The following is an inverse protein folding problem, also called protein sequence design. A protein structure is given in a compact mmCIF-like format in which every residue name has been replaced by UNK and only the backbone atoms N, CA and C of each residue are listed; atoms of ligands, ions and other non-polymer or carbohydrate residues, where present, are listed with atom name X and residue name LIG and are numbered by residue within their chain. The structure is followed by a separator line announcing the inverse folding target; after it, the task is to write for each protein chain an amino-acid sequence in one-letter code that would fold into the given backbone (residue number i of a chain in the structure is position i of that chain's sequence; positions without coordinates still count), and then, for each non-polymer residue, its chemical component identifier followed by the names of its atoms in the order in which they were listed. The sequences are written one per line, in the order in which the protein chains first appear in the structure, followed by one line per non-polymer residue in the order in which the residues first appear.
data_IF_583248425466
#
_entry.id   IF_583248425466
#
_cell.length_a   1.000
_cell.length_b   1.000
_cell.length_c   1.000
_cell.angle_alpha   90.00
_cell.angle_beta   90.00
_cell.angle_gamma   90.00
#
_symmetry.space_group_name_H-M   'P 1'
#
loop_
_entity.id
_entity.type
_entity.pdbx_description
1 polymer ?
#
# COMPACT_ATOMS: atom_id res chain seq x y z
N UNK A 1 -32.88 46.32 49.90
CA UNK A 1 -32.14 45.10 50.52
C UNK A 1 -32.35 43.82 49.32
N UNK A 2 -33.38 44.06 48.70
CA UNK A 2 -33.42 43.05 47.73
C UNK A 2 -32.49 42.97 45.84
N UNK A 3 -31.59 44.32 45.76
CA UNK A 3 -31.33 44.57 44.91
C UNK A 3 -29.64 43.54 44.52
N UNK A 4 -28.93 42.88 45.84
CA UNK A 4 -28.21 42.52 45.96
C UNK A 4 -28.06 40.83 45.45
N UNK A 5 -28.95 40.22 45.42
CA UNK A 5 -28.96 38.38 45.57
C UNK A 5 -29.57 38.27 43.48
N UNK A 6 -29.58 39.28 43.16
CA UNK A 6 -30.32 39.33 41.47
C UNK A 6 -28.31 39.10 40.63
N UNK A 7 -27.49 40.28 40.82
CA UNK A 7 -26.66 40.10 40.26
C UNK A 7 -25.65 38.56 40.77
N UNK A 8 -25.85 37.89 41.58
CA UNK A 8 -25.07 36.72 41.65
C UNK A 8 -25.52 35.51 40.89
N UNK A 9 -26.94 35.13 39.90
CA UNK A 9 -27.39 34.98 39.53
C UNK A 9 -27.01 34.98 37.76
N UNK A 10 -26.75 36.16 38.20
CA UNK A 10 -26.11 36.71 36.36
C UNK A 10 -24.40 36.14 36.20
N UNK A 11 -23.52 36.07 37.07
CA UNK A 11 -22.32 36.01 36.97
C UNK A 11 -22.57 34.37 37.29
N UNK A 12 -23.03 33.62 37.30
CA UNK A 12 -22.99 31.88 37.87
C UNK A 12 -23.38 31.76 36.37
N UNK A 13 -24.11 31.97 35.76
CA UNK A 13 -24.85 31.76 34.27
C UNK A 13 -23.50 31.80 33.43
N UNK A 14 -22.63 32.98 33.66
CA UNK A 14 -21.60 32.95 32.46
C UNK A 14 -20.51 32.15 33.07
N UNK A 15 -20.40 31.94 34.23
CA UNK A 15 -19.51 30.80 34.74
C UNK A 15 -19.43 29.28 34.23
N UNK A 16 -20.41 29.30 33.81
CA UNK A 16 -20.74 27.47 33.05
C UNK A 16 -20.86 28.02 32.14
N UNK A 17 -21.56 28.41 30.65
CA UNK A 17 -21.29 29.20 29.47
C UNK A 17 -19.55 28.74 28.80
N UNK A 18 -18.55 29.53 30.15
CA UNK A 18 -17.18 29.44 29.93
C UNK A 18 -16.80 27.77 29.78
N UNK A 19 -16.95 27.20 30.91
CA UNK A 19 -16.84 25.98 31.49
C UNK A 19 -17.40 24.83 30.37
N UNK A 20 -18.67 25.47 29.45
CA UNK A 20 -18.67 24.61 28.46
C UNK A 20 -18.00 24.77 27.15
N UNK A 21 -17.45 25.68 26.87
CA UNK A 21 -16.63 25.70 25.61
C UNK A 21 -15.44 25.70 26.13
N UNK A 22 -15.10 25.65 27.37
CA UNK A 22 -13.75 24.79 27.43
C UNK A 22 -13.61 22.96 27.16
N UNK A 23 -14.71 22.69 27.35
CA UNK A 23 -14.86 20.92 27.48
C UNK A 23 -14.90 21.13 25.90
N UNK A 24 -15.56 21.70 25.39
CA UNK A 24 -15.73 21.29 23.81
C UNK A 24 -14.40 22.12 22.78
N UNK A 25 -13.62 22.37 23.33
CA UNK A 25 -12.06 22.81 22.90
C UNK A 25 -11.19 21.74 23.21
N UNK A 26 -11.34 21.50 24.44
CA UNK A 26 -10.58 20.14 24.57
C UNK A 26 -10.48 18.50 24.32
N UNK A 27 -12.09 18.28 23.66
CA UNK A 27 -12.59 17.14 23.07
C UNK A 27 -12.13 17.65 21.61
N UNK A 28 -11.58 18.48 21.31
CA UNK A 28 -11.12 19.14 20.19
C UNK A 28 -9.45 18.76 19.85
N UNK A 29 -9.01 18.89 20.76
CA UNK A 29 -7.41 18.17 20.61
C UNK A 29 -6.81 17.25 21.45
N UNK A 30 -7.86 16.41 21.93
CA UNK A 30 -8.06 15.32 22.51
C UNK A 30 -8.15 13.94 21.34
N UNK A 31 -8.14 14.69 20.11
CA UNK A 31 -8.18 13.26 18.90
C UNK A 31 -6.34 12.81 19.27
N UNK A 32 -6.44 11.58 19.30
CA UNK A 32 -5.24 11.49 19.82
C UNK A 32 -4.61 11.43 18.04
N UNK A 33 -3.74 12.80 18.28
CA UNK A 33 -2.26 12.87 17.68
C UNK A 33 -1.53 11.55 17.57
N UNK A 34 -1.98 10.28 16.54
CA UNK A 34 -1.43 9.12 16.05
C UNK A 34 0.25 9.47 15.69
N UNK A 35 1.02 10.18 16.69
CA UNK A 35 2.41 10.30 16.38
C UNK A 35 2.79 8.45 16.47
N UNK A 36 1.88 7.60 16.14
CA UNK A 36 2.76 6.47 15.74
C UNK A 36 3.34 6.72 14.62
N UNK A 37 4.61 5.75 14.17
CA UNK A 37 5.30 5.53 12.74
C UNK A 37 4.26 5.36 11.44
N UNK A 38 3.79 6.79 11.04
CA UNK A 38 3.05 7.16 9.97
C UNK A 38 3.32 5.73 9.20
N UNK A 39 2.14 4.37 9.47
CA UNK A 39 2.22 3.82 8.22
C UNK A 39 1.98 3.84 7.06
N UNK A 40 3.13 4.08 5.78
CA UNK A 40 2.33 4.28 4.71
C UNK A 40 1.41 3.82 4.27
N UNK A 41 0.06 4.51 3.96
CA UNK A 41 -1.29 3.96 3.07
C UNK A 41 -2.16 2.81 4.27
N UNK A 42 -3.10 3.56 4.10
CA UNK A 42 -4.38 2.75 4.91
C UNK A 42 -4.27 1.42 4.37
N UNK A 43 -4.06 0.32 5.22
CA UNK A 43 -3.88 -0.93 5.15
C UNK A 43 -5.36 -1.18 5.24
N UNK A 44 -6.07 -2.18 4.40
CA UNK A 44 -6.81 -2.55 4.23
C UNK A 44 -6.81 -4.35 4.92
N UNK A 45 -7.76 -4.32 5.90
CA UNK A 45 -7.14 -5.98 6.38
C UNK A 45 -8.91 -6.46 6.62
N UNK A 46 -8.71 -7.76 6.04
CA UNK A 46 -9.68 -8.75 6.36
C UNK A 46 -8.83 -9.84 7.22
N UNK A 47 -10.21 -9.35 7.95
CA UNK A 47 -9.59 -11.14 9.24
C UNK A 47 -9.99 -12.63 8.91
N UNK A 48 -9.45 -12.91 9.69
CA UNK A 48 -9.42 -14.96 9.53
C UNK A 48 -10.93 -15.75 9.16
N UNK A 49 -12.05 -15.07 9.71
CA UNK A 49 -13.04 -15.85 9.97
C UNK A 49 -14.42 -14.90 8.90
N UNK A 50 -13.78 -14.24 7.86
CA UNK A 50 -14.22 -13.69 6.75
C UNK A 50 -14.09 -13.91 5.36
N UNK A 51 -15.43 -14.25 4.65
CA UNK A 51 -15.43 -14.99 3.60
C UNK A 51 -16.09 -14.13 2.70
N UNK A 52 -14.94 -13.55 1.93
CA UNK A 52 -15.57 -12.31 0.46
C UNK A 52 -15.66 -13.17 -0.45
N UNK A 53 -15.96 -12.66 -0.94
CA UNK A 53 -16.52 -13.16 -2.68
C UNK A 53 -17.00 -11.89 -3.53
N UNK A 54 -16.28 -11.45 -4.42
CA UNK A 54 -16.29 -11.00 -5.25
C UNK A 54 -15.01 -9.92 -6.19
N UNK A 55 -15.43 -8.93 -6.51
CA UNK A 55 -14.19 -7.56 -7.17
C UNK A 55 -13.56 -7.10 -5.80
N UNK A 56 -11.89 -7.22 -5.84
CA UNK A 56 -11.70 -6.11 -4.63
C UNK A 56 -11.06 -5.06 -5.46
N UNK A 57 -10.98 -3.99 -5.82
CA UNK A 57 -10.09 -2.74 -6.07
C UNK A 57 -9.44 -1.99 -4.78
N UNK A 58 -8.40 -2.13 -4.65
CA UNK A 58 -7.84 -0.94 -3.97
C UNK A 58 -6.90 -0.96 -3.91
N UNK A 59 -6.53 0.81 -4.30
CA UNK A 59 -4.54 1.32 -4.44
C UNK A 59 -3.96 1.32 -2.68
N UNK A 60 -3.07 0.90 -2.92
CA UNK A 60 -2.45 0.94 -1.04
C UNK A 60 -2.06 -0.56 -0.82
N UNK A 61 -2.05 -0.80 0.51
CA UNK A 61 -1.50 -2.16 0.99
C UNK A 61 -2.40 -2.92 1.71
N UNK A 62 -3.06 -4.26 0.58
CA UNK A 62 -4.10 -4.84 1.26
C UNK A 62 -3.71 -6.09 2.36
N UNK A 63 -3.93 -6.27 3.35
CA UNK A 63 -3.51 -7.51 4.35
C UNK A 63 -4.62 -8.61 4.43
N UNK A 64 -4.97 -10.22 3.86
CA UNK A 64 -5.49 -11.39 4.15
C UNK A 64 -5.31 -11.87 4.80
N UNK A 65 -6.13 -12.79 5.71
CA UNK A 65 -5.99 -13.23 6.86
C UNK A 65 -7.44 -14.48 6.82
N UNK A 66 -8.33 -14.37 5.43
CA UNK A 66 -9.53 -14.73 6.39
C UNK A 66 -9.58 -15.60 4.61
N UNK A 67 -10.43 -16.33 3.84
CA UNK A 67 -11.32 -16.93 2.82
C UNK A 67 -11.80 -15.63 1.84
N UNK A 68 -10.77 -15.64 0.31
CA UNK A 68 -11.47 -15.00 -0.67
C UNK A 68 -11.72 -15.72 -1.84
N UNK A 69 -12.37 -15.40 -2.45
CA UNK A 69 -12.85 -16.15 -3.91
C UNK A 69 -13.57 -15.06 -4.75
N UNK A 70 -12.60 -14.90 -5.85
CA UNK A 70 -12.61 -13.76 -6.80
C UNK A 70 -12.21 -13.17 -7.53
N UNK A 71 -11.40 -11.76 -7.40
CA UNK A 71 -10.83 -11.20 -8.26
C UNK A 71 -9.82 -10.18 -7.47
N UNK A 72 -9.06 -9.82 -7.20
CA UNK A 72 -8.28 -8.90 -6.45
C UNK A 72 -7.56 -7.94 -7.79
N UNK A 73 -7.40 -6.67 -7.26
CA UNK A 73 -7.21 -5.53 -7.81
C UNK A 73 -6.58 -4.57 -7.26
N UNK A 74 -4.93 -4.50 -6.89
CA UNK A 74 -4.18 -3.47 -6.39
C UNK A 74 -2.96 -2.81 -7.30
N UNK A 75 -2.99 -1.71 -6.81
CA UNK A 75 -1.28 -1.03 -7.18
C UNK A 75 -0.31 -1.29 -6.36
N UNK A 76 -1.17 -1.46 -4.91
CA UNK A 76 0.00 -1.40 -3.84
C UNK A 76 1.01 -3.12 -3.38
N UNK A 77 0.92 -3.25 -2.20
CA UNK A 77 1.49 -4.42 -1.72
C UNK A 77 -0.08 -5.09 -1.36
N UNK A 78 0.06 -6.82 -1.47
CA UNK A 78 -0.71 -7.57 -0.89
C UNK A 78 -0.09 -8.85 -0.04
N UNK A 79 -0.63 -8.31 1.46
CA UNK A 79 0.24 -9.61 2.12
C UNK A 79 -0.77 -10.52 2.75
N UNK A 80 -0.55 -11.86 2.40
CA UNK A 80 -1.57 -12.93 2.25
C UNK A 80 -0.94 -13.56 4.05
N UNK A 81 -1.84 -13.85 4.95
CA UNK A 81 -1.47 -14.53 6.10
C UNK A 81 -1.23 -15.77 5.91
N UNK A 82 -0.91 -16.74 7.06
CA UNK A 82 -0.77 -18.43 6.90
C UNK A 82 -1.73 -18.73 6.57
N UNK A 83 -2.94 -18.60 7.43
CA UNK A 83 -4.29 -19.02 7.58
C UNK A 83 -5.22 -18.86 6.42
N UNK A 84 -4.66 -17.88 5.53
CA UNK A 84 -5.60 -17.45 4.01
C UNK A 84 -5.84 -18.08 3.46
N UNK A 85 -6.95 -18.53 2.67
CA UNK A 85 -7.07 -19.27 1.51
C UNK A 85 -7.66 -18.50 0.43
N UNK A 86 -6.59 -18.15 -0.65
CA UNK A 86 -7.37 -17.28 -1.60
C UNK A 86 -7.54 -17.94 -3.06
N UNK A 87 -8.76 -18.02 -3.54
CA UNK A 87 -9.14 -19.13 -4.85
C UNK A 87 -9.79 -17.47 -5.40
N UNK A 88 -8.10 -16.66 -6.16
CA UNK A 88 -8.76 -15.47 -6.95
C UNK A 88 -7.73 -15.40 -8.42
N UNK A 89 -8.15 -14.61 -8.49
CA UNK A 89 -7.46 -13.74 -9.43
C UNK A 89 -6.52 -12.44 -9.40
N UNK A 90 -5.07 -12.60 -9.02
CA UNK A 90 -4.43 -11.45 -8.57
C UNK A 90 -3.35 -10.66 -8.87
N UNK A 91 -4.30 -9.27 -9.59
CA UNK A 91 -3.08 -8.73 -9.98
C UNK A 91 -2.71 -7.31 -8.78
N UNK A 92 -1.42 -7.05 -8.73
CA UNK A 92 -0.97 -6.73 -7.85
C UNK A 92 0.41 -6.02 -7.86
N UNK A 93 0.93 -4.92 -6.89
CA UNK A 93 2.04 -4.50 -7.19
C UNK A 93 3.53 -5.30 -6.89
N UNK A 94 2.69 -5.55 -5.62
CA UNK A 94 4.41 -6.85 -4.90
C UNK A 94 3.22 -7.85 -3.55
N UNK A 95 3.36 -8.86 -3.97
CA UNK A 95 3.31 -9.46 -3.57
C UNK A 95 3.63 -10.42 -2.14
N UNK A 96 3.59 -10.79 -0.82
CA UNK A 96 3.84 -11.52 0.16
C UNK A 96 2.90 -12.38 0.53
N UNK A 97 3.06 -13.46 0.12
CA UNK A 97 2.29 -15.04 0.61
C UNK A 97 2.85 -15.98 1.56
N UNK A 98 2.05 -16.09 2.75
CA UNK A 98 2.30 -17.21 3.98
C UNK A 98 1.72 -18.06 3.72
N UNK A 99 0.34 -18.01 3.07
CA UNK A 99 -0.72 -18.74 2.99
C UNK A 99 -0.88 -19.80 1.71
N UNK A 100 -2.61 -19.98 1.84
CA UNK A 100 -2.74 -20.73 0.58
C UNK A 100 -3.37 -20.20 -0.38
N UNK A 101 -2.89 -20.08 -1.48
CA UNK A 101 -3.25 -19.30 -3.23
C UNK A 101 -3.47 -20.07 -4.26
N UNK A 102 -5.02 -20.45 -4.36
CA UNK A 102 -5.40 -20.99 -5.77
C UNK A 102 -5.44 -20.12 -6.97
N UNK A 103 -4.73 -19.87 -8.15
CA UNK A 103 -5.38 -19.18 -9.19
C UNK A 103 -4.26 -18.68 -9.66
N UNK A 104 -4.64 -17.59 -10.49
CA UNK A 104 -3.33 -16.79 -11.32
C UNK A 104 -3.27 -15.46 -10.44
N UNK A 105 -2.17 -15.49 -10.02
CA UNK A 105 -0.85 -14.14 -10.01
C UNK A 105 -0.10 -13.35 -10.80
N UNK A 106 -0.65 -12.32 -10.86
CA UNK A 106 0.18 -11.39 -11.77
C UNK A 106 0.46 -10.18 -10.80
N UNK A 107 2.26 -9.64 -10.72
CA UNK A 107 2.80 -8.95 -9.85
C UNK A 107 3.23 -8.06 -10.84
N UNK A 108 3.59 -6.64 -10.85
CA UNK A 108 3.81 -5.79 -11.27
C UNK A 108 5.67 -5.36 -10.74
N UNK A 109 5.70 -5.98 -10.12
CA UNK A 109 6.97 -5.73 -8.87
C UNK A 109 7.67 -6.99 -8.63
N UNK A 110 7.32 -7.38 -8.04
CA UNK A 110 7.69 -8.49 -6.99
C UNK A 110 6.95 -9.44 -6.43
N UNK A 111 7.32 -10.61 -5.94
CA UNK A 111 6.67 -11.75 -5.51
C UNK A 111 7.76 -12.31 -4.80
N UNK A 112 7.07 -12.27 -3.18
CA UNK A 112 7.60 -12.93 -2.24
C UNK A 112 7.05 -14.14 -1.09
N UNK A 113 7.19 -15.37 -1.62
CA UNK A 113 6.63 -16.73 -0.80
C UNK A 113 7.55 -17.17 0.12
N UNK A 114 6.70 -17.01 1.41
CA UNK A 114 7.38 -17.23 2.82
C UNK A 114 7.09 -18.87 3.13
N UNK A 115 7.12 -19.21 3.75
CA UNK A 115 7.24 -20.60 4.44
C UNK A 115 6.16 -20.49 5.26
N UNK A 116 4.77 -20.89 5.56
CA UNK A 116 4.72 -22.09 5.02
C UNK A 116 3.74 -21.81 3.76
N UNK A 117 4.00 -21.27 2.74
CA UNK A 117 2.79 -20.95 1.30
C UNK A 117 2.81 -22.24 0.33
N UNK A 118 1.54 -22.16 0.32
CA UNK A 118 1.01 -23.02 -1.03
C UNK A 118 0.84 -22.22 -2.10
N UNK A 119 1.43 -22.39 -3.13
CA UNK A 119 0.66 -21.99 -4.65
C UNK A 119 0.25 -23.08 -5.60
N UNK A 120 -0.64 -23.02 -6.23
CA UNK A 120 -1.18 -23.33 -7.15
C UNK A 120 -1.86 -22.44 -8.39
N UNK A 121 -1.39 -22.76 -9.61
CA UNK A 121 -1.88 -22.25 -10.54
C UNK A 121 -1.04 -21.57 -11.42
N UNK A 122 -1.10 -20.36 -11.96
CA UNK A 122 -0.01 -19.54 -13.11
C UNK A 122 0.37 -18.54 -11.71
N UNK A 123 1.48 -18.40 -12.33
CA UNK A 123 2.50 -16.89 -11.89
C UNK A 123 3.56 -16.27 -12.86
N UNK A 124 2.70 -14.61 -12.50
CA UNK A 124 3.93 -13.62 -13.47
C UNK A 124 4.32 -13.13 -13.01
N UNK A 125 5.66 -13.02 -12.53
CA UNK A 125 6.33 -11.93 -12.16
C UNK A 125 7.37 -11.56 -12.79
N UNK A 126 8.02 -10.14 -12.14
CA UNK A 126 9.16 -9.66 -13.10
C UNK A 126 10.81 -10.59 -12.13
N UNK A 127 10.30 -10.34 -10.89
CA UNK A 127 11.25 -10.77 -9.61
C UNK A 127 10.18 -11.70 -8.15
N UNK A 128 11.03 -12.94 -8.76
CA UNK A 128 10.54 -14.23 -8.14
C UNK A 128 11.50 -13.94 -6.60
N UNK A 129 11.11 -14.59 -4.90
CA UNK A 129 12.02 -14.64 -4.32
C UNK A 129 10.91 -15.78 -3.16
N UNK A 130 11.16 -17.02 -3.43
CA UNK A 130 11.16 -17.78 -2.63
C UNK A 130 12.03 -18.59 -1.14
N UNK A 131 11.32 -18.71 -0.57
CA UNK A 131 11.65 -19.16 1.23
C UNK A 131 11.98 -20.69 0.60
N UNK A 132 12.84 -21.66 1.97
CA UNK A 132 12.25 -22.93 2.35
C UNK A 132 11.69 -23.13 2.76
N UNK A 133 10.52 -24.35 2.14
CA UNK A 133 8.99 -24.74 2.82
C UNK A 133 8.00 -24.56 2.23
N UNK A 134 8.46 -23.22 1.08
CA UNK A 134 7.50 -22.97 -0.19
C UNK A 134 7.23 -24.13 -0.95
N UNK A 135 5.63 -24.63 -1.09
CA UNK A 135 5.33 -25.62 -2.24
C UNK A 135 4.39 -24.82 -3.39
N UNK A 136 5.23 -24.67 -4.53
CA UNK A 136 4.69 -24.30 -5.69
C UNK A 136 3.95 -25.12 -6.51
N UNK A 137 2.84 -25.09 -7.13
CA UNK A 137 2.62 -26.49 -8.51
C UNK A 137 2.06 -25.58 -9.48
N UNK A 138 2.24 -25.13 -10.66
CA UNK A 138 1.82 -24.44 -11.50
C UNK A 138 2.84 -23.97 -12.41
N UNK A 139 2.88 -22.97 -13.11
CA UNK A 139 3.61 -22.56 -14.10
C UNK A 139 3.70 -21.17 -13.91
N UNK A 140 5.19 -20.98 -13.96
CA UNK A 140 5.66 -19.81 -13.61
C UNK A 140 6.14 -19.53 -14.90
N UNK A 141 5.78 -17.91 -15.12
CA UNK A 141 6.08 -17.36 -16.45
C UNK A 141 7.02 -15.71 -15.67
N UNK A 142 7.67 -15.51 -15.94
CA UNK A 142 8.45 -14.22 -15.63
C UNK A 142 8.83 -13.28 -16.99
N UNK A 143 8.41 -12.48 -16.49
CA UNK A 143 8.14 -10.86 -17.63
C UNK A 143 9.39 -10.13 -17.40
N UNK A 144 10.37 -9.85 -17.97
CA UNK A 144 11.18 -8.63 -17.79
C UNK A 144 10.29 -7.43 -17.50
N UNK A 145 10.51 -6.86 -16.28
CA UNK A 145 10.56 -5.52 -15.99
C UNK A 145 10.88 -4.77 -17.07
N UNK A 146 10.07 -4.27 -18.22
CA UNK A 146 10.81 -2.99 -18.97
C UNK A 146 11.31 -1.70 -17.66
N UNK A 147 12.22 -1.83 -17.71
CA UNK A 147 12.99 -0.83 -16.67
C UNK A 147 12.64 0.82 -17.96
N UNK A 148 11.56 1.45 -17.85
CA UNK A 148 11.38 2.61 -18.25
C UNK A 148 12.97 3.32 -17.38
N UNK A 149 13.94 3.75 -18.38
CA UNK A 149 14.79 4.47 -18.59
C UNK A 149 13.88 5.97 -19.11
N UNK A 150 13.90 6.59 -17.72
CA UNK A 150 13.24 7.89 -18.11
C UNK A 150 14.87 8.46 -19.08
N UNK A 151 14.67 8.23 -19.98
CA UNK A 151 15.95 9.52 -20.41
C UNK A 151 15.66 10.83 -19.99
N UNK A 152 16.25 11.32 -19.43
CA UNK A 152 16.27 12.54 -18.55
C UNK A 152 17.16 12.67 -19.90
N UNK A 153 16.53 13.65 -20.65
CA UNK A 153 17.09 15.02 -21.84
C UNK A 153 18.17 15.37 -20.83
N UNK A 154 19.15 15.45 -20.55
CA UNK A 154 19.92 16.25 -20.01
C UNK A 154 20.68 16.84 -21.85
N UNK A 155 19.34 17.85 -21.93
CA UNK A 155 19.91 18.87 -22.57
C UNK A 155 21.05 19.84 -22.15
N UNK A 156 21.97 19.46 -22.19
CA UNK A 156 23.12 19.92 -22.13
C UNK A 156 23.62 20.66 -23.56
N UNK A 157 23.42 21.68 -23.99
CA UNK A 157 24.18 22.14 -25.23
C UNK A 157 25.25 22.51 -24.67
N UNK A 158 26.01 21.67 -25.38
CA UNK A 158 27.69 21.61 -25.50
C UNK A 158 27.81 21.97 -26.97
N UNK A 159 27.55 22.92 -27.64
CA UNK A 159 28.13 23.14 -28.80
C UNK A 159 29.87 22.92 -28.93
N UNK A 160 30.62 22.12 -29.44
CA UNK A 160 31.76 22.13 -29.62
C UNK A 160 32.20 21.51 -31.11
N UNK A 161 32.17 22.62 -31.97
CA UNK A 161 32.64 22.94 -33.07
C UNK A 161 33.86 22.55 -33.27
N UNK A 162 34.31 21.32 -33.22
CA UNK A 162 35.55 21.10 -33.38
C UNK A 162 35.53 20.25 -35.20
N UNK A 163 35.33 21.21 -36.68
CA UNK A 163 35.82 20.86 -37.26
C UNK A 163 37.76 20.61 -37.62
N UNK A 164 37.81 19.20 -37.88
CA UNK A 164 38.86 18.77 -38.21
C UNK A 164 38.51 17.71 -39.66
N UNK A 165 39.51 18.80 -40.55
CA UNK A 165 39.62 17.80 -41.31
C UNK A 165 40.26 16.61 -42.17
N UNK A 166 39.76 15.79 -43.10
CA UNK A 166 40.33 14.83 -43.04
C UNK A 166 41.72 15.10 -43.99
N UNK A 167 43.23 14.53 -43.07
CA UNK A 167 44.30 14.50 -43.55
C UNK A 167 44.33 13.69 -45.10
N UNK A 168 44.35 14.34 -45.91
CA UNK A 168 44.83 13.91 -47.00
C UNK A 168 45.92 13.62 -47.23
N UNK A 169 46.41 12.20 -47.38
CA UNK A 169 47.46 11.83 -47.23
C UNK A 169 47.59 11.85 -48.81
N UNK A 170 48.26 12.73 -49.69
CA UNK A 170 48.91 12.56 -50.88
C UNK A 170 49.84 11.45 -50.96
N UNK A 171 50.11 10.59 -51.63
CA UNK A 171 51.41 9.95 -51.80
C UNK A 171 52.05 10.41 -53.16
#
# INVERSE_FOLDING_TARGET
MWKHEEAVEGDMARGQEREQERWVEDRRSALPKHNGPILPDEVAFVGKDVQFKGIISYSGTVRIDGALDGEIHTDGGLLVGPEAVIKAKVTAGAVVCHGHITGDIEATSQIVLCAPAVVEGSLTTPVLSMEEGVVFNGTLEMKPQAKVEVLRDTDTGSTSMTSRSPIRLAA
#
